data_IF_219012457392
#
_entry.id   IF_219012457392
#
_cell.length_a   1.000
_cell.length_b   1.000
_cell.length_c   1.000
_cell.angle_alpha   90.00
_cell.angle_beta   90.00
_cell.angle_gamma   90.00
#
_symmetry.space_group_name_H-M   'P 1'
#
loop_
_entity.id
_entity.type
_entity.pdbx_description
1 polymer ?
#
# COMPACT_ATOMS: atom_id res chain seq x y z
N UNK A 1 16.52 -12.08 -14.37
CA UNK A 1 15.37 -12.49 -13.32
C UNK A 1 17.16 -13.23 -12.55
N UNK A 2 17.47 -12.92 -11.34
CA UNK A 2 17.96 -13.33 -10.24
C UNK A 2 17.14 -14.46 -9.56
N UNK A 3 18.03 -15.43 -8.67
CA UNK A 3 17.61 -16.50 -7.46
C UNK A 3 17.09 -15.26 -6.26
N UNK A 4 17.85 -14.50 -6.22
CA UNK A 4 17.64 -13.33 -5.44
C UNK A 4 16.48 -11.99 -5.58
N UNK A 5 15.99 -11.86 -6.57
CA UNK A 5 15.09 -10.97 -7.43
C UNK A 5 13.29 -11.84 -6.91
N UNK A 6 12.39 -11.04 -6.23
CA UNK A 6 11.06 -10.93 -7.19
C UNK A 6 10.58 -9.90 -8.14
N UNK A 7 10.23 -9.91 -9.26
CA UNK A 7 10.01 -9.13 -9.69
C UNK A 7 8.24 -8.88 -10.58
N UNK A 8 7.95 -8.53 -10.95
CA UNK A 8 6.50 -8.15 -11.70
C UNK A 8 6.85 -7.49 -13.16
N UNK A 9 6.55 -7.92 -13.86
CA UNK A 9 6.68 -7.65 -15.19
C UNK A 9 5.29 -7.15 -15.61
N UNK A 10 4.11 -7.46 -15.21
CA UNK A 10 2.83 -6.35 -15.35
C UNK A 10 1.92 -5.57 -14.86
N UNK A 11 1.14 -4.77 -15.22
CA UNK A 11 -0.16 -4.25 -13.90
C UNK A 11 -1.14 -5.08 -13.85
N UNK A 12 -1.58 -5.76 -12.92
CA UNK A 12 -2.37 -6.35 -12.73
C UNK A 12 -3.18 -5.95 -11.27
N UNK A 13 -4.63 -5.55 -11.45
CA UNK A 13 -5.27 -4.74 -10.43
C UNK A 13 -5.95 -6.04 -9.45
N UNK A 14 -5.92 -7.08 -9.81
CA UNK A 14 -6.91 -7.84 -9.08
C UNK A 14 -5.85 -8.53 -8.18
N UNK A 15 -4.75 -8.38 -8.48
CA UNK A 15 -3.27 -9.14 -7.66
C UNK A 15 -2.36 -8.10 -6.69
N UNK A 16 -3.08 -6.41 -7.17
CA UNK A 16 -2.38 -5.52 -6.79
C UNK A 16 -1.63 -4.99 -4.92
N UNK A 17 -2.74 -5.39 -4.13
CA UNK A 17 -2.71 -5.94 -2.89
C UNK A 17 -1.35 -7.00 -2.90
N UNK A 18 -1.81 -7.84 -3.07
CA UNK A 18 -0.88 -9.21 -3.07
C UNK A 18 0.53 -8.71 -3.16
N UNK A 19 0.89 -8.16 -4.19
CA UNK A 19 2.20 -7.32 -4.82
C UNK A 19 2.49 -6.61 -4.14
N UNK A 20 1.74 -5.72 -3.34
CA UNK A 20 2.06 -4.73 -2.60
C UNK A 20 2.30 -5.29 -1.19
N UNK A 21 1.98 -6.40 -0.78
CA UNK A 21 2.80 -7.33 0.43
C UNK A 21 3.34 -8.00 0.16
N UNK A 22 3.65 -8.36 -0.18
CA UNK A 22 5.31 -9.15 -1.33
C UNK A 22 6.66 -8.28 -1.22
N UNK A 23 6.34 -6.65 -1.58
CA UNK A 23 6.99 -6.26 -1.83
C UNK A 23 7.07 -4.72 -0.81
N UNK A 24 7.02 -4.96 0.01
CA UNK A 24 6.95 -4.57 1.81
C UNK A 24 8.45 -4.01 2.24
N UNK A 25 9.01 -3.34 1.89
CA UNK A 25 10.30 -3.26 2.99
C UNK A 25 9.98 -2.53 4.50
N UNK A 26 10.87 -3.20 5.19
CA UNK A 26 11.12 -2.78 6.53
C UNK A 26 12.72 -3.51 7.55
N UNK A 27 12.39 -2.34 8.19
CA UNK A 27 14.17 -2.96 8.57
C UNK A 27 13.63 -3.10 10.64
N UNK A 28 12.67 -3.40 10.95
CA UNK A 28 12.24 -3.61 12.22
C UNK A 28 12.00 -2.49 12.92
N UNK A 29 12.36 -1.20 12.77
CA UNK A 29 11.51 -0.30 13.53
C UNK A 29 10.50 0.33 12.51
N UNK A 30 10.14 0.18 11.67
CA UNK A 30 9.33 0.58 10.36
C UNK A 30 9.18 -0.40 9.22
N UNK A 31 7.67 -0.35 8.52
CA UNK A 31 7.83 -1.06 7.61
C UNK A 31 6.64 -0.54 6.81
N UNK A 32 7.14 -0.71 5.23
CA UNK A 32 6.37 0.39 4.25
C UNK A 32 5.78 -0.97 3.51
N UNK A 33 4.49 -0.54 3.35
CA UNK A 33 3.94 -1.74 1.99
C UNK A 33 4.67 -1.58 0.51
N UNK A 34 4.60 -1.89 -0.37
CA UNK A 34 4.84 -1.41 -1.91
C UNK A 34 4.33 -1.27 -2.57
N UNK A 35 3.38 -0.18 -2.20
CA UNK A 35 2.86 0.68 -2.87
C UNK A 35 3.26 1.45 -3.81
N UNK A 36 2.50 1.57 -4.92
CA UNK A 36 2.98 3.10 -6.05
C UNK A 36 2.84 4.35 -5.13
N UNK A 37 3.89 5.13 -5.26
CA UNK A 37 3.79 6.39 -4.60
C UNK A 37 3.07 7.87 -5.10
N UNK A 38 2.34 7.23 -6.42
CA UNK A 38 1.18 7.53 -7.08
C UNK A 38 -0.21 7.25 -6.43
N UNK A 39 -0.46 6.46 -5.93
CA UNK A 39 -1.36 5.57 -5.62
C UNK A 39 -1.92 5.82 -4.16
N UNK A 40 -3.53 5.76 -4.01
CA UNK A 40 -3.85 6.38 -2.61
C UNK A 40 -4.54 5.03 -2.10
N UNK A 41 -4.71 4.91 -1.28
CA UNK A 41 -6.16 3.58 0.14
C UNK A 41 -7.13 3.77 -1.17
N UNK A 42 -7.79 3.03 -2.29
CA UNK A 42 -9.12 2.64 -2.92
C UNK A 42 -9.13 1.50 -3.20
N UNK A 43 -10.36 0.86 -3.54
CA UNK A 43 -10.58 -0.60 -3.67
C UNK A 43 -9.34 -1.73 -4.91
N UNK A 44 -8.43 -0.93 -5.08
CA UNK A 44 -6.82 -1.96 -5.76
C UNK A 44 -5.84 -1.65 -4.20
N UNK A 45 -5.75 -0.67 -4.43
CA UNK A 45 -4.11 -0.23 -3.63
C UNK A 45 -4.84 -0.33 -1.57
N UNK A 46 -3.84 -0.28 -1.40
CA UNK A 46 -3.69 -0.34 0.11
C UNK A 46 -2.41 0.07 0.48
N UNK A 47 -1.93 1.70 0.44
CA UNK A 47 -0.26 1.99 0.68
C UNK A 47 -0.43 1.92 2.31
N UNK A 48 0.62 1.14 3.54
CA UNK A 48 0.71 1.16 4.69
C UNK A 48 1.64 1.52 5.14
N UNK A 49 2.13 2.58 6.18
CA UNK A 49 3.48 2.58 6.80
C UNK A 49 2.82 2.10 8.97
N UNK A 50 4.03 1.03 8.72
CA UNK A 50 3.58 0.95 10.57
C UNK A 50 4.90 0.77 11.32
N UNK A 51 4.85 1.73 12.50
CA UNK A 51 5.98 1.41 13.29
C UNK A 51 5.72 0.34 14.38
N UNK A 52 7.15 -0.28 14.56
CA UNK A 52 6.66 -1.81 15.97
C UNK A 52 6.31 -0.39 17.26
N UNK A 53 5.47 -0.85 17.79
CA UNK A 53 4.98 -0.46 18.84
C UNK A 53 3.82 0.67 18.98
N UNK A 54 3.44 1.10 17.09
CA UNK A 54 2.75 1.90 17.30
C UNK A 54 1.73 1.60 17.05
N UNK A 55 0.71 0.94 18.33
CA UNK A 55 -0.76 0.44 18.44
C UNK A 55 -2.08 1.24 18.87
N UNK A 56 -2.70 0.73 18.36
CA UNK A 56 -3.95 1.32 19.35
C UNK A 56 -5.20 0.46 19.35
N UNK A 57 -6.01 0.78 20.67
CA UNK A 57 -6.83 -0.02 21.20
C UNK A 57 -8.02 0.21 21.61
N UNK A 58 -8.81 -0.40 20.43
CA UNK A 58 -10.41 -0.18 20.04
C UNK A 58 -11.37 -1.11 20.65
N UNK A 59 -12.59 -0.69 20.79
CA UNK A 59 -13.66 -1.63 21.46
C UNK A 59 -14.39 -1.53 20.17
N UNK A 60 -14.96 -2.81 19.50
CA UNK A 60 -15.78 -2.93 18.32
C UNK A 60 -17.13 -3.82 19.08
N UNK A 61 -18.34 -3.44 18.92
CA UNK A 61 -19.28 -4.40 18.94
C UNK A 61 -19.23 -5.34 17.62
N UNK A 62 -19.27 -6.78 18.32
CA UNK A 62 -19.50 -7.67 17.25
C UNK A 62 -20.66 -9.23 17.84
N UNK A 63 -21.58 -8.82 17.25
CA UNK A 63 -22.87 -9.54 17.44
C UNK A 63 -23.00 -9.77 18.83
N UNK A 64 -23.56 -8.36 19.42
CA UNK A 64 -23.95 -7.67 20.53
C UNK A 64 -22.50 -7.89 21.86
N UNK A 65 -21.72 -8.42 21.38
CA UNK A 65 -20.75 -8.62 22.56
C UNK A 65 -19.32 -7.83 22.44
N UNK A 66 -18.83 -6.77 23.30
CA UNK A 66 -17.62 -6.04 22.78
C UNK A 66 -16.56 -6.92 23.12
N UNK A 67 -15.86 -6.45 21.95
CA UNK A 67 -14.80 -7.40 21.55
C UNK A 67 -13.17 -6.10 21.58
N UNK A 68 -12.48 -6.19 22.42
CA UNK A 68 -11.53 -4.89 22.29
C UNK A 68 -10.02 -5.89 21.62
N UNK A 69 -9.94 -5.14 20.88
CA UNK A 69 -8.82 -5.12 19.73
C UNK A 69 -7.45 -4.18 19.94
N UNK A 70 -6.26 -4.76 19.87
CA UNK A 70 -5.10 -3.98 19.62
C UNK A 70 -4.36 -4.09 18.41
N UNK A 71 -4.63 -3.57 17.66
CA UNK A 71 -4.13 -3.70 16.40
C UNK A 71 -2.44 -2.33 15.78
N UNK A 72 -2.16 -3.18 14.86
CA UNK A 72 -1.22 -1.95 14.59
C UNK A 72 -2.02 -0.91 13.05
N UNK A 73 -1.16 0.42 13.54
CA UNK A 73 -2.39 1.44 13.11
C UNK A 73 -1.25 1.75 11.72
N UNK A 74 -1.68 2.16 11.18
CA UNK A 74 -1.92 2.48 9.96
C UNK A 74 -1.41 4.02 9.92
N UNK A 75 -0.03 4.26 10.15
CA UNK A 75 0.66 5.81 9.94
C UNK A 75 0.41 6.39 8.45
N UNK A 76 0.66 7.69 9.14
CA UNK A 76 0.74 8.80 7.70
C UNK A 76 1.51 8.49 6.73
N UNK A 77 1.03 7.83 5.18
CA UNK A 77 1.77 7.60 4.13
C UNK A 77 2.85 8.57 4.07
N UNK A 78 4.06 8.12 3.74
CA UNK A 78 5.40 9.23 3.17
C UNK A 78 5.94 9.32 1.82
N UNK A 79 5.17 7.93 1.24
CA UNK A 79 5.19 7.45 -0.10
C UNK A 79 4.36 8.62 -1.17
N UNK A 80 3.50 9.73 -0.85
CA UNK A 80 3.07 10.22 -2.25
C UNK A 80 4.23 10.98 -2.56
N UNK A 81 3.97 10.88 -4.11
CA UNK A 81 4.76 11.33 -4.76
C UNK A 81 3.84 11.48 -6.37
N UNK A 82 2.94 12.49 -6.86
CA UNK A 82 2.12 12.81 -7.84
C UNK A 82 2.82 13.53 -9.32
N UNK A 83 2.68 13.74 -10.23
CA UNK A 83 2.87 14.06 -11.15
C UNK A 83 1.82 14.66 -12.32
N UNK A 84 1.78 15.40 -13.49
CA UNK A 84 1.16 15.94 -14.41
C UNK A 84 2.09 16.14 -15.50
N UNK A 85 1.52 16.22 -16.77
CA UNK A 85 2.27 16.63 -17.84
C UNK A 85 1.90 17.60 -17.99
N UNK A 86 2.15 19.15 -17.91
CA UNK A 86 1.70 20.21 -18.26
C UNK A 86 0.43 20.61 -17.43
N UNK A 87 -0.52 21.09 -18.60
CA UNK A 87 -2.05 21.44 -17.61
C UNK A 87 -2.76 19.95 -18.06
N UNK A 88 -2.42 18.61 -18.11
CA UNK A 88 -3.19 17.75 -18.25
C UNK A 88 -3.74 17.15 -16.76
N UNK A 89 -4.20 15.52 -16.70
CA UNK A 89 -4.69 15.16 -15.51
C UNK A 89 -3.31 14.84 -14.58
N UNK A 90 -4.02 14.49 -13.77
CA UNK A 90 -2.75 13.66 -12.51
C UNK A 90 -2.74 12.54 -13.00
N UNK A 91 -1.04 11.83 -13.11
CA UNK A 91 -1.01 10.52 -13.37
C UNK A 91 -1.89 9.90 -12.41
N UNK A 92 -3.03 8.82 -13.47
CA UNK A 92 -2.72 7.23 -12.59
C UNK A 92 -2.89 6.03 -13.65
N UNK A 93 -2.53 5.13 -12.58
CA UNK A 93 -2.04 4.14 -13.58
C UNK A 93 -2.78 3.51 -14.42
N UNK A 94 -4.62 3.63 -14.21
CA UNK A 94 -5.58 3.08 -14.72
C UNK A 94 -6.33 4.37 -15.87
N UNK A 95 -5.56 5.37 -16.02
CA UNK A 95 -5.51 6.15 -17.20
C UNK A 95 -4.95 6.43 -18.12
N UNK A 96 -3.96 5.49 -18.18
CA UNK A 96 -2.74 5.49 -19.12
C UNK A 96 -2.48 4.23 -19.80
N UNK A 97 -1.98 4.32 -21.12
CA UNK A 97 -1.31 2.91 -21.59
C UNK A 97 0.02 2.79 -20.98
N UNK A 98 0.45 1.52 -20.23
CA UNK A 98 1.82 1.13 -19.98
C UNK A 98 1.83 0.64 -21.13
N UNK A 99 3.33 1.28 -21.35
CA UNK A 99 3.96 0.30 -22.72
C UNK A 99 4.86 -0.46 -22.34
N UNK A 100 5.60 -0.12 -21.75
CA UNK A 100 6.34 -1.25 -20.69
C UNK A 100 6.59 -1.15 -19.14
N UNK A 101 6.62 -2.08 -18.51
CA UNK A 101 6.47 -2.80 -17.11
C UNK A 101 7.32 -3.41 -16.41
#
# INVERSE_FOLDING_TARGET
MSVWELAYDSVDPENERLREALCTLGNGYFATRGAAPESRADGVHYPGTYAAGGYNRLVTEIAGRPIENEDLVNLPNWLPLTFRIEGGAWFALDQVEVLDY
#
